data_IF_883691651632
#
_entry.id   IF_883691651632
#
_cell.length_a   1.000
_cell.length_b   1.000
_cell.length_c   1.000
_cell.angle_alpha   90.00
_cell.angle_beta   90.00
_cell.angle_gamma   90.00
#
_symmetry.space_group_name_H-M   'P 1'
#
loop_
_entity.id
_entity.type
_entity.pdbx_description
1 polymer ?
#
# COMPACT_ATOMS: atom_id res chain seq x y z
N UNK A 1 -18.48 -18.28 46.21
CA UNK A 1 -19.44 -17.00 45.66
C UNK A 1 -18.04 -15.92 45.42
N UNK A 2 -17.27 -15.40 46.13
CA UNK A 2 -16.36 -14.48 46.01
C UNK A 2 -15.87 -14.57 44.63
N UNK A 3 -14.62 -15.62 44.64
CA UNK A 3 -14.02 -15.85 43.49
C UNK A 3 -14.73 -15.70 41.65
N UNK A 4 -16.10 -16.18 42.11
CA UNK A 4 -17.28 -15.86 40.65
C UNK A 4 -17.41 -14.48 40.45
N UNK A 5 -17.50 -13.31 41.77
CA UNK A 5 -17.83 -12.34 40.81
C UNK A 5 -16.68 -11.57 40.80
N UNK A 6 -15.36 -11.92 41.29
CA UNK A 6 -13.59 -11.42 41.01
C UNK A 6 -13.76 -11.63 39.59
N UNK A 7 -13.99 -13.23 39.33
CA UNK A 7 -13.82 -13.17 37.34
C UNK A 7 -14.73 -12.59 36.57
N UNK A 8 -15.92 -11.95 36.73
CA UNK A 8 -17.11 -11.42 35.76
C UNK A 8 -16.57 -10.39 36.28
N UNK A 9 -16.19 -9.39 36.94
CA UNK A 9 -16.11 -8.01 37.21
C UNK A 9 -14.51 -7.78 36.45
N UNK A 10 -13.67 -8.66 36.58
CA UNK A 10 -12.54 -8.38 35.55
C UNK A 10 -12.87 -8.75 34.26
N UNK A 11 -13.51 -10.11 33.54
CA UNK A 11 -13.74 -10.54 32.30
C UNK A 11 -14.66 -8.87 32.11
N UNK A 12 -15.73 -8.31 32.51
CA UNK A 12 -16.12 -7.39 32.16
C UNK A 12 -15.33 -5.89 31.68
N UNK A 13 -14.51 -5.84 33.23
CA UNK A 13 -13.49 -5.01 32.75
C UNK A 13 -12.49 -4.41 32.11
N UNK A 14 -11.81 -5.66 31.30
CA UNK A 14 -11.23 -6.64 30.01
C UNK A 14 -12.12 -6.10 29.01
N UNK A 15 -13.22 -6.28 28.55
CA UNK A 15 -13.90 -6.20 27.36
C UNK A 15 -14.14 -4.83 27.16
N UNK A 16 -14.59 -3.96 28.48
CA UNK A 16 -14.68 -2.43 28.59
C UNK A 16 -13.44 -2.05 28.21
N UNK A 17 -12.18 -2.45 28.61
CA UNK A 17 -11.02 -1.84 28.28
C UNK A 17 -10.44 -1.79 26.60
N UNK A 18 -10.56 -3.11 25.81
CA UNK A 18 -11.26 -3.49 24.34
C UNK A 18 -11.77 -2.54 23.87
N UNK A 19 -13.23 -2.22 23.93
CA UNK A 19 -14.31 -1.46 23.67
C UNK A 19 -13.70 -0.51 23.64
N UNK A 20 -13.05 0.13 24.71
CA UNK A 20 -12.26 1.60 24.79
C UNK A 20 -11.10 1.65 24.11
N UNK A 21 -10.53 0.67 23.46
CA UNK A 21 -9.39 0.82 22.72
C UNK A 21 -9.72 0.27 20.77
N UNK A 22 -11.09 -0.05 20.95
CA UNK A 22 -11.35 -0.45 19.51
C UNK A 22 -11.94 0.93 18.79
N UNK A 23 -11.27 1.32 18.09
CA UNK A 23 -11.79 2.37 17.28
C UNK A 23 -13.24 2.41 16.90
N UNK A 24 -14.16 3.79 17.00
CA UNK A 24 -15.17 3.87 16.53
C UNK A 24 -15.46 3.30 15.02
N UNK A 25 -16.43 2.57 14.80
CA UNK A 25 -16.87 2.60 13.32
C UNK A 25 -16.80 3.89 12.53
N UNK A 26 -15.48 3.60 11.20
CA UNK A 26 -15.27 4.65 10.21
C UNK A 26 -16.31 5.38 9.72
N UNK A 27 -16.38 7.08 9.71
CA UNK A 27 -17.57 7.18 9.01
C UNK A 27 -16.92 7.78 7.51
N UNK A 28 -17.67 7.03 6.83
CA UNK A 28 -17.48 6.93 5.31
C UNK A 28 -17.59 8.25 4.72
N UNK A 29 -16.66 8.55 4.22
CA UNK A 29 -17.37 10.02 3.06
C UNK A 29 -17.97 10.16 1.99
N UNK A 30 -19.18 11.01 1.91
CA UNK A 30 -20.23 10.52 1.16
C UNK A 30 -21.46 9.96 1.68
N UNK A 31 -21.38 9.33 2.84
CA UNK A 31 -22.49 8.81 3.45
C UNK A 31 -23.71 9.92 4.28
N UNK A 32 -24.66 9.39 5.08
CA UNK A 32 -25.37 10.44 5.98
C UNK A 32 -24.42 10.49 7.26
N UNK A 33 -24.35 11.57 7.40
CA UNK A 33 -22.97 11.89 9.32
C UNK A 33 -21.87 11.30 8.53
N UNK A 34 -21.67 11.13 7.47
CA UNK A 34 -20.02 11.05 6.93
C UNK A 34 -19.54 12.82 6.65
N UNK A 35 -18.52 12.71 6.53
CA UNK A 35 -17.45 13.97 5.69
C UNK A 35 -17.87 14.09 4.24
N UNK A 36 -17.74 15.32 3.65
CA UNK A 36 -18.00 15.20 2.09
C UNK A 36 -16.83 14.73 1.48
N UNK A 37 -17.43 14.20 0.10
CA UNK A 37 -16.47 13.95 -0.94
C UNK A 37 -15.54 14.70 -1.24
N UNK A 38 -14.26 14.88 -1.34
CA UNK A 38 -13.29 16.55 -1.66
C UNK A 38 -12.74 16.01 -2.88
N UNK A 39 -12.28 14.92 -3.35
CA UNK A 39 -10.64 14.58 -3.95
C UNK A 39 -11.49 13.35 -5.24
N UNK A 40 -11.02 13.36 -6.65
CA UNK A 40 -11.85 12.47 -7.83
C UNK A 40 -11.16 10.79 -6.69
N UNK A 41 -12.09 10.13 -7.62
CA UNK A 41 -12.07 8.57 -7.10
C UNK A 41 -12.18 7.86 -8.35
N UNK A 42 -11.72 6.95 -8.16
CA UNK A 42 -12.46 5.69 -9.40
C UNK A 42 -12.93 4.64 -8.29
N UNK A 43 -14.38 4.11 -9.08
CA UNK A 43 -15.15 2.98 -8.11
C UNK A 43 -14.35 1.72 -9.03
N UNK A 44 -14.00 0.93 -7.96
CA UNK A 44 -13.27 -0.87 -8.31
C UNK A 44 -14.92 -1.31 -8.43
N UNK A 45 -14.76 -2.61 -8.83
CA UNK A 45 -15.65 -3.60 -9.74
C UNK A 45 -16.28 -4.53 -8.41
N UNK A 46 -15.86 -4.19 -7.04
CA UNK A 46 -16.35 -4.57 -6.09
C UNK A 46 -17.08 -3.48 -5.58
N UNK A 47 -17.42 -2.22 -6.00
CA UNK A 47 -17.91 -0.81 -5.16
C UNK A 47 -17.31 -0.24 -4.28
N UNK A 48 -16.01 -0.97 -4.09
CA UNK A 48 -15.28 0.49 -3.07
C UNK A 48 -14.85 1.67 -3.90
N UNK A 49 -13.95 2.48 -3.80
CA UNK A 49 -13.82 3.53 -4.13
C UNK A 49 -12.09 3.82 -3.57
N UNK A 50 -11.47 3.86 -4.68
CA UNK A 50 -10.13 4.35 -4.26
C UNK A 50 -9.98 5.68 -5.08
N UNK A 51 -9.27 6.62 -3.62
CA UNK A 51 -9.21 8.41 -3.61
C UNK A 51 -7.52 8.67 -4.46
N UNK A 52 -7.43 9.15 -5.44
CA UNK A 52 -6.24 9.42 -6.62
C UNK A 52 -6.22 11.34 -6.82
N UNK A 53 -4.68 11.44 -7.23
CA UNK A 53 -3.94 12.33 -7.34
C UNK A 53 -3.82 12.12 -8.81
N UNK A 54 -4.06 13.54 -9.97
CA UNK A 54 -3.05 13.60 -10.64
C UNK A 54 -2.07 14.50 -10.80
N UNK A 55 -0.83 14.34 -11.32
CA UNK A 55 0.31 15.18 -11.49
C UNK A 55 0.79 15.17 -12.88
N UNK A 56 1.35 16.12 -13.33
CA UNK A 56 1.81 15.97 -15.06
C UNK A 56 0.77 16.63 -15.90
N UNK A 57 0.92 16.02 -17.07
CA UNK A 57 0.38 16.43 -18.17
C UNK A 57 -1.15 15.67 -18.16
N UNK A 58 -2.01 16.54 -18.86
CA UNK A 58 -3.14 15.72 -19.15
C UNK A 58 -3.92 14.35 -19.24
N UNK A 59 -4.26 13.63 -18.77
CA UNK A 59 -4.68 12.02 -19.19
C UNK A 59 -4.66 11.88 -20.57
N UNK A 60 -5.32 12.74 -21.34
CA UNK A 60 -5.35 12.42 -22.85
C UNK A 60 -4.43 12.77 -23.31
N UNK A 61 -3.52 13.47 -22.87
CA UNK A 61 -1.92 13.97 -23.81
C UNK A 61 -0.88 13.12 -23.07
N UNK A 62 -1.25 12.51 -21.86
CA UNK A 62 0.11 12.10 -21.40
C UNK A 62 -0.18 9.90 -22.28
N UNK A 63 1.18 10.41 -22.76
CA UNK A 63 1.90 9.72 -23.38
C UNK A 63 2.37 8.11 -23.15
N UNK A 64 2.55 8.29 -21.94
CA UNK A 64 2.74 6.96 -20.51
C UNK A 64 2.27 7.67 -19.49
N UNK A 65 1.39 6.48 -18.80
CA UNK A 65 0.77 6.52 -17.32
C UNK A 65 0.97 5.88 -16.44
N UNK A 66 1.87 6.28 -15.47
CA UNK A 66 2.62 6.01 -14.11
C UNK A 66 1.89 5.62 -13.49
N UNK A 67 0.96 4.54 -12.57
CA UNK A 67 0.64 4.53 -11.27
C UNK A 67 1.81 4.78 -9.98
N UNK A 68 1.17 5.06 -9.23
CA UNK A 68 2.41 4.94 -8.23
C UNK A 68 1.13 4.44 -7.21
N UNK A 69 1.29 3.23 -6.35
CA UNK A 69 0.45 2.99 -5.16
C UNK A 69 1.78 2.94 -4.26
N UNK A 70 2.03 3.92 -2.95
CA UNK A 70 2.73 3.80 -1.68
C UNK A 70 1.86 3.00 -0.73
N UNK A 71 1.79 1.90 -0.01
CA UNK A 71 1.69 1.52 1.37
C UNK A 71 1.84 2.04 2.29
N UNK A 72 1.14 1.70 3.24
CA UNK A 72 1.54 1.96 4.70
C UNK A 72 2.07 3.59 5.20
N UNK A 73 1.24 4.17 5.81
CA UNK A 73 1.48 5.69 6.25
C UNK A 73 1.02 6.59 5.47
N UNK A 74 0.37 6.26 4.39
CA UNK A 74 0.94 7.48 3.44
C UNK A 74 -0.39 7.58 2.45
N UNK A 75 -0.96 8.97 1.58
CA UNK A 75 -2.18 8.97 0.99
C UNK A 75 -1.90 9.63 -0.42
N UNK A 76 -3.16 9.94 -0.84
CA UNK A 76 -2.84 10.34 -2.17
C UNK A 76 -1.98 12.00 -2.39
N UNK A 77 -2.11 12.38 -1.23
CA UNK A 77 -1.56 13.69 -1.18
C UNK A 77 -0.38 13.84 -0.63
N UNK A 78 0.50 12.59 -0.48
CA UNK A 78 2.43 12.53 -0.55
C UNK A 78 3.05 13.38 -1.04
N UNK A 79 3.32 14.31 -0.81
CA UNK A 79 4.45 15.47 -0.80
C UNK A 79 5.39 15.37 0.14
N UNK A 80 6.52 15.01 0.39
CA UNK A 80 7.46 15.76 1.65
C UNK A 80 7.47 16.81 1.77
N UNK A 81 7.47 17.29 2.69
CA UNK A 81 6.91 16.77 4.11
C UNK A 81 5.88 17.42 4.87
N UNK A 82 4.66 16.56 5.07
CA UNK A 82 3.36 16.40 6.00
C UNK A 82 2.42 18.15 6.07
N UNK A 83 1.89 18.09 5.58
CA UNK A 83 0.99 18.82 5.67
C UNK A 83 -0.01 17.95 7.01
N UNK A 84 0.29 18.10 7.64
CA UNK A 84 -0.81 17.71 9.09
C UNK A 84 -2.19 18.23 8.82
N UNK A 85 -2.79 19.06 8.35
CA UNK A 85 -4.41 19.24 8.19
C UNK A 85 -5.38 18.81 7.37
N UNK A 86 -4.52 17.62 6.49
CA UNK A 86 -5.30 16.40 5.71
C UNK A 86 -5.14 15.24 5.92
N UNK A 87 -4.62 14.81 7.27
CA UNK A 87 -4.61 13.87 8.09
C UNK A 87 -5.90 13.79 8.73
N UNK A 88 -6.51 14.79 9.36
CA UNK A 88 -7.96 15.07 9.82
C UNK A 88 -9.09 14.67 9.67
N UNK A 89 -8.67 13.75 8.82
CA UNK A 89 -10.38 13.64 7.90
C UNK A 89 -10.58 11.71 8.68
N UNK A 90 -9.57 10.66 9.52
CA UNK A 90 -9.39 10.03 10.25
C UNK A 90 -8.65 9.99 11.18
N UNK A 91 -7.48 10.36 11.63
CA UNK A 91 -6.33 10.61 12.40
C UNK A 91 -5.38 9.96 12.09
N UNK A 92 -4.24 10.42 12.64
CA UNK A 92 -2.73 9.35 12.27
C UNK A 92 -3.05 7.71 12.74
N UNK A 93 -3.54 7.90 14.62
CA UNK A 93 -4.17 6.68 14.73
C UNK A 93 -4.37 5.75 14.30
N UNK A 94 -6.07 5.98 13.67
CA UNK A 94 -7.15 5.29 12.66
C UNK A 94 -6.37 4.64 11.45
N UNK A 95 -5.29 5.47 10.88
CA UNK A 95 -4.90 5.03 9.27
C UNK A 95 -3.68 4.31 9.52
N UNK A 96 -3.00 4.67 10.63
CA UNK A 96 -1.95 3.20 10.66
C UNK A 96 -2.00 2.01 11.40
N UNK A 97 -3.56 1.75 12.27
CA UNK A 97 -4.38 1.05 12.60
C UNK A 97 -4.51 0.25 11.31
N UNK A 98 -5.14 1.02 10.44
CA UNK A 98 -5.88 0.20 9.44
C UNK A 98 -4.81 0.04 8.47
N UNK A 99 -3.82 0.53 8.12
CA UNK A 99 -2.96 0.11 7.38
C UNK A 99 -2.18 -1.34 7.86
N UNK A 100 -2.15 -1.41 9.39
CA UNK A 100 -1.55 -2.42 9.72
C UNK A 100 -2.16 -3.53 10.03
N UNK A 101 -3.73 -3.32 10.23
CA UNK A 101 -4.82 -4.49 9.76
C UNK A 101 -5.03 -5.21 8.73
N UNK A 102 -4.70 -4.26 7.49
CA UNK A 102 -4.72 -5.10 5.62
C UNK A 102 -3.33 -5.94 5.92
N UNK A 103 -2.30 -5.01 6.23
CA UNK A 103 -1.25 -5.29 6.05
C UNK A 103 -0.59 -6.59 7.03
N UNK A 104 -1.09 -7.03 7.88
CA UNK A 104 -1.33 -8.28 8.63
C UNK A 104 -2.70 -9.14 9.10
N UNK A 105 -3.47 -8.14 7.97
CA UNK A 105 -4.54 -9.33 8.01
C UNK A 105 -4.47 -10.73 7.41
N UNK A 106 -5.68 -11.52 7.47
CA UNK A 106 -5.70 -12.52 6.72
C UNK A 106 -6.31 -11.69 5.03
N UNK A 107 -5.77 -12.73 3.94
CA UNK A 107 -6.19 -12.04 2.41
C UNK A 107 -6.79 -13.21 1.89
N UNK A 108 -7.83 -12.95 1.53
CA UNK A 108 -8.56 -13.93 1.10
C UNK A 108 -7.92 -14.87 -0.69
N UNK A 109 -6.97 -14.31 -1.01
CA UNK A 109 -6.24 -14.99 -1.59
C UNK A 109 -4.72 -15.00 -1.58
N UNK A 110 -4.16 -16.13 -2.29
CA UNK A 110 -2.42 -15.89 -2.03
C UNK A 110 -1.58 -15.03 -3.10
N UNK A 111 -1.17 -14.04 -2.97
CA UNK A 111 -0.64 -13.35 -4.17
C UNK A 111 0.34 -14.64 -4.56
N UNK A 112 1.07 -15.49 -4.22
CA UNK A 112 1.83 -16.15 -5.15
C UNK A 112 1.17 -17.76 -5.90
N UNK A 113 0.18 -17.25 -5.95
CA UNK A 113 -1.07 -17.72 -7.09
C UNK A 113 -1.61 -17.10 -8.07
N UNK A 114 -1.27 -15.90 -8.22
CA UNK A 114 -1.18 -14.86 -9.11
C UNK A 114 -0.63 -15.32 -10.78
N UNK A 115 -2.12 -15.39 -12.11
CA UNK A 115 -1.75 -15.48 -12.72
C UNK A 115 -0.91 -14.57 -13.55
N UNK A 116 -0.69 -14.65 -14.82
CA UNK A 116 0.33 -13.60 -15.24
C UNK A 116 -0.51 -12.80 -16.23
N UNK A 117 -1.28 -12.06 -15.87
CA UNK A 117 -2.45 -11.05 -16.41
C UNK A 117 -1.61 -10.54 -17.81
N UNK A 118 -0.38 -10.65 -17.99
CA UNK A 118 -0.29 -10.35 -19.54
C UNK A 118 0.71 -11.47 -20.56
N UNK A 119 -0.56 -12.49 -20.82
CA UNK A 119 0.13 -13.78 -21.58
C UNK A 119 0.49 -13.13 -22.80
N UNK A 120 0.09 -12.22 -23.53
CA UNK A 120 0.70 -12.11 -24.77
C UNK A 120 1.93 -11.23 -24.81
N UNK A 121 2.55 -11.15 -23.74
CA UNK A 121 3.56 -9.64 -23.01
C UNK A 121 3.68 -8.18 -23.65
N UNK A 122 1.10 -8.23 -23.80
CA UNK A 122 1.61 -6.78 -23.83
C UNK A 122 2.09 -5.39 -22.81
N UNK A 123 1.83 -6.28 -21.64
CA UNK A 123 2.84 -5.64 -20.49
C UNK A 123 3.27 -6.21 -19.56
N UNK A 124 4.42 -6.19 -18.87
CA UNK A 124 5.01 -6.60 -17.61
C UNK A 124 5.18 -6.35 -16.60
N UNK A 125 5.12 -6.66 -15.36
CA UNK A 125 5.71 -6.45 -13.75
C UNK A 125 6.88 -6.51 -13.48
N UNK A 126 6.89 -5.54 -12.64
CA UNK A 126 8.70 -5.47 -12.21
C UNK A 126 8.63 -5.24 -10.72
N UNK A 127 9.64 -6.09 -10.19
CA UNK A 127 9.74 -5.33 -9.15
C UNK A 127 11.43 -5.34 -8.71
N UNK A 128 11.52 -3.88 -7.76
CA UNK A 128 12.87 -3.36 -7.44
C UNK A 128 13.24 -3.68 -6.47
N UNK A 129 14.22 -4.22 -5.69
CA UNK A 129 14.68 -4.56 -4.46
C UNK A 129 15.66 -3.73 -3.76
N UNK A 130 16.09 -2.86 -2.50
CA UNK A 130 17.20 -2.72 -2.15
C UNK A 130 17.75 -4.40 -1.81
N UNK A 131 19.27 -4.65 -2.14
CA UNK A 131 19.72 -5.50 -1.21
C UNK A 131 20.30 -4.80 0.08
N UNK A 132 20.38 -4.18 0.96
CA UNK A 132 20.55 -3.57 1.50
C UNK A 132 19.13 -3.35 2.64
N UNK A 133 17.88 -3.37 1.98
CA UNK A 133 16.93 -3.37 3.11
C UNK A 133 16.98 -4.22 4.28
N UNK A 134 16.51 -3.28 5.47
CA UNK A 134 16.70 -4.22 6.87
C UNK A 134 15.25 -4.47 7.23
N UNK A 135 14.35 -3.99 6.18
CA UNK A 135 12.77 -4.25 7.03
C UNK A 135 12.33 -5.06 5.72
N UNK A 136 12.50 -5.24 4.73
CA UNK A 136 11.82 -6.38 4.32
C UNK A 136 12.95 -7.65 3.27
N UNK A 137 13.63 -8.18 3.51
CA UNK A 137 15.06 -9.23 3.32
C UNK A 137 14.38 -9.44 1.85
N UNK A 138 16.15 -9.59 1.39
CA UNK A 138 15.63 -9.34 -0.73
C UNK A 138 15.36 -11.35 -1.16
N UNK A 139 15.82 -11.98 0.51
CA UNK A 139 15.13 -13.18 0.10
C UNK A 139 13.62 -14.00 0.06
N UNK A 140 12.76 -12.69 0.27
CA UNK A 140 11.35 -12.71 -0.38
C UNK A 140 11.11 -12.45 -1.39
N UNK A 141 11.70 -11.53 -1.91
CA UNK A 141 11.18 -11.19 -3.32
C UNK A 141 11.81 -11.98 -4.51
N UNK A 142 13.08 -12.73 -4.25
CA UNK A 142 13.94 -13.88 -4.77
C UNK A 142 12.42 -15.17 -5.09
N UNK A 143 12.40 -15.58 -3.40
CA UNK A 143 11.13 -16.37 -3.45
C UNK A 143 9.61 -16.02 -4.20
N UNK A 144 9.20 -14.81 -4.19
CA UNK A 144 8.32 -14.49 -4.94
C UNK A 144 8.14 -14.78 -6.35
N UNK A 145 9.45 -14.53 -7.05
CA UNK A 145 9.80 -14.54 -8.52
C UNK A 145 10.25 -15.51 -8.56
N UNK A 146 10.62 -16.86 -8.19
CA UNK A 146 10.53 -18.40 -8.64
C UNK A 146 8.95 -18.74 -8.21
N UNK A 147 8.40 -18.35 -7.73
CA UNK A 147 6.93 -18.70 -7.62
C UNK A 147 6.20 -18.14 -8.53
N UNK A 148 6.49 -16.88 -9.72
CA UNK A 148 5.97 -15.70 -10.24
C UNK A 148 6.45 -15.55 -10.97
N UNK A 149 7.52 -16.35 -11.77
CA UNK A 149 8.62 -16.08 -12.85
C UNK A 149 8.24 -15.33 -14.40
N UNK A 150 6.74 -14.73 -14.69
CA UNK A 150 6.59 -13.66 -15.39
C UNK A 150 6.49 -12.28 -14.21
N UNK A 151 7.08 -12.43 -12.84
CA UNK A 151 7.50 -10.79 -12.39
C UNK A 151 8.92 -10.84 -12.71
N UNK A 152 9.32 -9.69 -13.46
CA UNK A 152 10.97 -9.56 -13.60
C UNK A 152 11.28 -8.76 -11.96
N UNK A 153 12.35 -9.41 -11.96
CA UNK A 153 12.78 -8.77 -10.76
C UNK A 153 14.33 -7.99 -10.76
N UNK A 154 14.82 -6.79 -10.07
CA UNK A 154 15.90 -6.27 -10.07
C UNK A 154 16.28 -6.20 -8.82
N UNK A 155 17.57 -6.59 -8.34
CA UNK A 155 18.17 -5.88 -7.39
C UNK A 155 19.46 -4.49 -6.87
N UNK A 156 18.86 -3.89 -6.61
CA UNK A 156 19.51 -2.83 -6.44
C UNK A 156 20.76 -2.91 -5.03
N UNK A 157 21.95 -3.07 -5.32
CA UNK A 157 22.91 -3.14 -4.57
C UNK A 157 23.45 -2.52 -3.50
N UNK A 158 23.57 -1.27 -3.47
CA UNK A 158 23.60 -0.74 -2.99
C UNK A 158 22.17 0.47 -2.36
N UNK A 159 20.84 -0.66 -2.13
CA UNK A 159 19.83 0.35 -2.24
C UNK A 159 19.08 -0.26 -0.41
N UNK A 160 18.74 0.46 0.01
CA UNK A 160 18.32 0.27 1.45
C UNK A 160 16.29 -0.09 0.98
N UNK A 161 15.81 0.30 2.51
CA UNK A 161 14.55 0.12 2.42
C UNK A 161 13.41 1.58 1.44
N UNK A 162 14.08 2.62 1.30
CA UNK A 162 13.84 3.34 0.96
C UNK A 162 14.31 4.07 -0.55
N UNK A 163 14.14 3.04 -1.42
CA UNK A 163 15.22 2.64 -2.79
C UNK A 163 14.69 3.74 -4.15
N UNK A 164 13.55 4.23 -3.50
CA UNK A 164 12.48 4.79 -4.86
C UNK A 164 12.53 6.79 -4.41
N UNK A 165 13.62 6.69 -3.35
CA UNK A 165 13.92 8.15 -3.41
C UNK A 165 15.51 8.63 -3.91
N UNK A 166 16.54 7.27 -4.50
CA UNK A 166 17.09 7.08 -4.95
C UNK A 166 16.94 7.53 -6.78
N UNK A 167 16.93 8.42 -7.53
CA UNK A 167 17.19 9.22 -8.82
C UNK A 167 17.36 7.84 -9.49
N UNK A 168 18.73 7.22 -9.51
CA UNK A 168 19.25 6.13 -10.29
C UNK A 168 18.35 5.27 -10.62
N UNK A 169 17.25 4.70 -9.11
CA UNK A 169 16.86 3.66 -9.56
C UNK A 169 15.33 4.66 -10.45
N UNK A 170 14.68 5.64 -10.17
CA UNK A 170 14.07 6.48 -10.98
C UNK A 170 14.26 6.37 -12.41
N UNK A 171 15.46 6.41 -12.55
CA UNK A 171 15.98 6.63 -14.36
C UNK A 171 16.08 5.26 -14.78
N UNK A 172 15.97 4.30 -13.98
CA UNK A 172 16.10 2.93 -14.55
C UNK A 172 14.96 2.53 -14.86
N UNK A 173 13.96 2.90 -14.18
CA UNK A 173 12.38 2.31 -14.05
C UNK A 173 11.85 3.04 -15.31
N UNK A 174 11.88 4.32 -15.58
CA UNK A 174 11.76 4.94 -16.63
C UNK A 174 12.48 4.23 -18.25
N UNK A 175 13.65 4.01 -17.75
CA UNK A 175 14.32 3.21 -19.32
C UNK A 175 13.55 2.04 -19.31
N UNK A 176 13.50 1.48 -18.10
CA UNK A 176 13.21 -0.20 -18.72
C UNK A 176 11.55 -0.23 -18.61
N UNK A 177 10.83 0.86 -18.28
CA UNK A 177 9.49 0.67 -18.58
C UNK A 177 8.95 1.26 -19.42
N UNK A 178 9.77 2.23 -20.00
CA UNK A 178 9.21 3.34 -21.30
C UNK A 178 10.03 3.24 -22.82
N UNK A 179 11.52 2.41 -22.69
CA UNK A 179 12.39 2.36 -23.45
C UNK A 179 12.81 1.11 -23.77
N UNK A 180 12.15 0.33 -23.26
CA UNK A 180 12.22 -1.70 -23.05
C UNK A 180 13.57 -1.76 -22.95
N UNK A 181 14.83 -0.79 -22.10
CA UNK A 181 16.12 -1.33 -22.12
C UNK A 181 15.91 -2.13 -20.90
N UNK A 182 17.13 -3.20 -20.79
CA UNK A 182 17.62 -4.15 -19.78
C UNK A 182 18.12 -3.02 -18.65
N UNK A 183 17.37 -3.51 -17.41
CA UNK A 183 17.83 -2.55 -16.13
C UNK A 183 19.06 -2.75 -16.45
N UNK A 184 20.07 -1.66 -15.05
CA UNK A 184 20.95 -1.73 -14.98
C UNK A 184 21.68 -2.42 -13.81
N UNK A 185 20.50 -2.84 -13.34
CA UNK A 185 20.77 -3.78 -11.97
C UNK A 185 20.57 -4.92 -12.22
N UNK A 186 20.76 -6.24 -11.51
CA UNK A 186 21.01 -7.61 -11.44
C UNK A 186 19.29 -8.35 -10.56
#
# INVERSE_FOLDING_TARGET
MFKRIVVVLLAGLSAWLYQATVPPPPKICGTPGGPPVTSPRIRVSDGRHLAYRETGVPKQDAKYKIIIVHGFGVCKDFEPPFPQDKAKQQGVFESLHRDLMVGFGTWEFDPMELNNPFPHNESSVHIWQGYEDRIIPVLLQRYVTERLPWVQYHEFPDGGHMIYLDTRICEDILRTLLLRESSLFV
#
